data_IF_734076272390
#
_entry.id   IF_734076272390
#
_cell.length_a   1.000
_cell.length_b   1.000
_cell.length_c   1.000
_cell.angle_alpha   90.00
_cell.angle_beta   90.00
_cell.angle_gamma   90.00
#
_symmetry.space_group_name_H-M   'P 1'
#
loop_
_entity.id
_entity.type
_entity.pdbx_description
1 polymer ?
#
# COMPACT_ATOMS: atom_id res chain seq x y z
N UNK A 1 5.52 27.44 16.18
CA UNK A 1 4.72 26.39 16.78
C UNK A 1 5.46 26.42 18.50
N UNK A 2 5.76 27.19 19.03
CA UNK A 2 6.71 26.83 20.61
C UNK A 2 6.33 26.42 21.51
N UNK A 3 4.21 26.81 21.28
CA UNK A 3 4.12 26.29 22.85
C UNK A 3 2.87 25.67 22.74
N UNK A 4 2.79 24.64 21.79
CA UNK A 4 1.78 23.85 21.16
C UNK A 4 2.28 22.30 21.73
N UNK A 5 1.36 22.06 22.59
CA UNK A 5 1.27 20.77 23.60
C UNK A 5 0.16 20.03 23.21
N UNK A 6 -0.18 19.74 21.90
CA UNK A 6 -1.74 19.13 21.26
C UNK A 6 -0.57 17.60 21.18
N UNK A 7 -1.49 16.35 22.09
CA UNK A 7 -1.38 15.11 21.33
C UNK A 7 -1.61 15.10 19.79
N UNK A 8 -2.34 15.40 19.25
CA UNK A 8 -2.42 15.78 17.77
C UNK A 8 -2.41 16.89 17.13
N UNK A 9 -1.12 17.67 16.82
CA UNK A 9 -0.80 19.06 16.56
C UNK A 9 -1.73 19.30 14.94
N UNK A 10 -2.10 20.36 14.46
CA UNK A 10 -2.38 20.11 13.25
C UNK A 10 -1.43 20.28 12.49
N UNK A 11 -1.70 19.59 11.16
CA UNK A 11 -0.66 18.75 10.04
C UNK A 11 -0.68 19.61 8.99
N UNK A 12 -0.70 20.73 7.88
CA UNK A 12 -0.99 20.78 6.94
C UNK A 12 -0.28 19.47 6.18
N UNK A 13 -1.21 19.63 4.94
CA UNK A 13 -1.43 18.69 3.67
C UNK A 13 -1.77 19.82 2.75
N UNK A 14 -1.02 20.34 2.13
CA UNK A 14 -1.38 21.32 0.66
C UNK A 14 -1.48 20.14 -0.33
N UNK A 15 -2.14 20.13 -1.76
CA UNK A 15 -2.53 19.24 -2.43
C UNK A 15 -1.66 20.19 -3.60
N UNK A 16 -2.57 21.68 -3.33
CA UNK A 16 -2.19 22.55 -4.51
C UNK A 16 -1.24 23.83 -4.09
N UNK A 17 -0.02 23.74 -3.15
CA UNK A 17 0.70 23.90 -3.25
C UNK A 17 1.78 24.71 -4.57
N UNK A 18 2.07 23.66 -5.07
CA UNK A 18 2.47 24.16 -6.30
C UNK A 18 2.03 25.53 -7.13
N UNK A 19 0.45 25.20 -7.31
CA UNK A 19 -0.50 26.44 -8.06
C UNK A 19 -0.04 27.48 -7.62
N UNK A 20 -0.35 27.68 -5.73
CA UNK A 20 -0.35 28.74 -4.75
C UNK A 20 0.25 29.24 -5.01
N UNK A 21 1.49 28.54 -5.19
CA UNK A 21 3.12 29.18 -4.79
C UNK A 21 3.95 30.00 -5.86
N UNK A 22 3.49 29.24 -7.16
CA UNK A 22 4.05 29.31 -8.32
C UNK A 22 5.65 28.63 -8.48
N UNK A 23 5.41 27.14 -8.16
CA UNK A 23 6.63 26.20 -8.10
C UNK A 23 6.39 25.68 -9.54
N UNK A 24 7.52 25.76 -9.85
CA UNK A 24 8.17 24.92 -11.25
C UNK A 24 8.45 23.85 -11.08
N UNK A 25 7.91 22.83 -11.01
CA UNK A 25 7.88 21.33 -10.90
C UNK A 25 8.57 20.52 -12.31
N UNK A 26 9.67 19.44 -12.47
CA UNK A 26 9.69 18.85 -13.59
C UNK A 26 11.54 18.62 -13.16
N UNK A 27 11.92 18.07 -14.83
CA UNK A 27 13.43 17.56 -14.70
C UNK A 27 14.02 18.97 -15.83
N UNK A 28 14.30 19.91 -14.98
CA UNK A 28 14.80 21.46 -15.75
C UNK A 28 15.59 21.90 -15.32
N UNK A 29 16.48 23.07 -15.29
CA UNK A 29 17.28 23.50 -14.86
C UNK A 29 16.44 24.95 -13.40
N UNK A 30 15.38 25.10 -14.40
CA UNK A 30 14.57 25.93 -13.02
C UNK A 30 13.58 25.15 -12.57
N UNK A 31 13.54 24.53 -12.02
CA UNK A 31 12.49 23.77 -11.33
C UNK A 31 12.95 23.45 -9.81
N UNK A 32 11.76 23.87 -9.35
CA UNK A 32 12.13 23.52 -7.73
C UNK A 32 12.33 22.15 -6.96
N UNK A 33 11.91 21.24 -7.77
CA UNK A 33 12.28 19.52 -7.39
C UNK A 33 11.39 18.83 -8.66
N UNK A 34 12.31 17.45 -8.94
CA UNK A 34 11.88 16.53 -9.64
C UNK A 34 11.35 15.39 -9.08
N UNK A 35 10.62 14.27 -9.34
CA UNK A 35 10.83 12.71 -9.44
C UNK A 35 12.15 12.29 -8.82
N UNK A 36 12.14 11.58 -8.08
CA UNK A 36 13.50 10.90 -8.51
C UNK A 36 14.02 9.45 -9.39
N UNK A 37 14.74 9.38 -9.43
CA UNK A 37 15.01 9.16 -10.87
C UNK A 37 14.80 7.74 -11.21
N UNK A 38 15.52 7.20 -9.63
CA UNK A 38 15.63 5.57 -9.64
C UNK A 38 13.86 4.95 -9.48
N UNK A 39 12.65 5.92 -9.62
CA UNK A 39 11.47 5.46 -9.34
C UNK A 39 10.92 5.16 -11.21
N UNK A 40 11.50 6.04 -12.07
CA UNK A 40 11.34 5.86 -13.20
C UNK A 40 10.04 6.95 -14.03
N UNK A 41 9.20 6.50 -14.41
CA UNK A 41 8.15 7.42 -15.56
C UNK A 41 6.83 6.70 -14.36
N UNK A 42 6.60 8.15 -14.38
CA UNK A 42 5.00 7.86 -13.44
C UNK A 42 4.13 8.20 -14.74
N UNK A 43 3.19 6.30 -14.84
CA UNK A 43 2.89 6.17 -15.72
C UNK A 43 0.78 6.95 -15.99
N UNK A 44 0.68 7.58 -13.81
CA UNK A 44 -0.56 8.01 -14.21
C UNK A 44 -0.09 9.74 -14.72
N UNK A 45 1.14 10.13 -15.40
CA UNK A 45 1.23 11.34 -15.88
C UNK A 45 0.62 11.34 -17.10
N UNK A 46 0.06 10.28 -17.71
CA UNK A 46 -1.24 10.14 -18.86
C UNK A 46 -2.18 11.08 -18.53
N UNK A 47 -2.37 10.68 -17.77
CA UNK A 47 -3.95 11.53 -17.25
C UNK A 47 -3.94 12.75 -17.20
N UNK A 48 -2.51 13.76 -17.12
CA UNK A 48 -2.27 15.12 -17.43
C UNK A 48 -3.22 15.99 -16.53
N UNK A 49 -4.32 16.85 -16.43
CA UNK A 49 -4.85 17.71 -15.83
C UNK A 49 -6.36 16.81 -15.04
N UNK A 50 -6.34 15.71 -16.11
CA UNK A 50 -7.68 14.85 -15.22
C UNK A 50 -7.02 13.98 -14.28
N UNK A 51 -5.76 13.80 -13.64
CA UNK A 51 -4.97 13.33 -12.98
C UNK A 51 -5.49 13.19 -11.76
N UNK A 52 -5.51 12.49 -10.41
CA UNK A 52 -6.06 12.67 -9.40
C UNK A 52 -4.94 13.34 -8.48
N UNK A 53 -5.41 14.21 -7.39
CA UNK A 53 -4.45 14.59 -6.55
C UNK A 53 -3.04 14.20 -6.16
N UNK A 54 -1.99 14.06 -5.91
CA UNK A 54 -0.88 13.25 -6.10
C UNK A 54 -0.08 13.65 -5.72
N UNK A 55 -0.21 15.01 -5.37
CA UNK A 55 1.06 15.74 -4.50
C UNK A 55 1.15 16.44 -3.31
N UNK A 56 1.72 16.40 -2.22
CA UNK A 56 1.48 17.03 -1.03
C UNK A 56 2.63 17.85 -0.70
N UNK A 57 2.56 18.90 -0.02
CA UNK A 57 3.78 19.57 0.87
C UNK A 57 3.08 19.31 2.15
N UNK A 58 3.81 19.02 2.90
CA UNK A 58 3.95 18.53 4.72
C UNK A 58 4.29 19.74 5.47
N UNK A 59 3.77 20.31 6.30
CA UNK A 59 4.54 21.23 7.40
C UNK A 59 3.91 20.64 8.58
N UNK A 60 4.45 20.20 9.33
CA UNK A 60 3.98 19.90 10.77
C UNK A 60 4.95 20.13 12.16
N UNK A 61 4.49 20.25 12.71
CA UNK A 61 5.49 19.96 14.37
C UNK A 61 5.75 18.86 14.65
N UNK A 62 6.45 18.80 15.67
CA UNK A 62 6.33 17.44 16.52
C UNK A 62 4.96 16.43 17.07
N UNK A 63 4.59 15.49 16.85
CA UNK A 63 3.68 14.47 17.26
C UNK A 63 2.68 14.47 16.29
N UNK A 64 2.60 15.32 15.29
CA UNK A 64 1.93 15.58 14.20
C UNK A 64 2.11 14.27 13.24
N UNK A 65 1.28 14.03 12.34
CA UNK A 65 1.91 12.62 10.89
C UNK A 65 0.32 12.33 10.19
N UNK A 66 0.03 11.04 10.47
CA UNK A 66 -0.96 10.22 9.90
C UNK A 66 -0.90 8.66 10.42
N UNK A 67 -2.22 8.77 10.64
CA UNK A 67 -2.46 7.33 11.31
C UNK A 67 -1.93 6.13 10.19
N UNK A 68 -2.35 4.92 10.58
CA UNK A 68 -2.39 3.80 9.22
C UNK A 68 -3.39 3.75 8.54
N UNK A 69 -2.66 3.78 7.29
CA UNK A 69 -3.07 3.79 5.70
C UNK A 69 -2.75 3.17 4.92
N UNK A 70 -3.08 3.08 3.47
CA UNK A 70 -3.16 2.24 1.91
C UNK A 70 -2.71 3.85 1.33
N UNK A 71 -2.17 4.24 0.41
CA UNK A 71 -2.35 4.77 -0.51
C UNK A 71 -3.31 4.68 -1.85
N UNK A 72 -4.22 5.81 -2.11
CA UNK A 72 -5.52 5.30 -3.04
C UNK A 72 -4.96 4.88 -4.24
N UNK A 73 -5.94 4.32 -4.77
CA UNK A 73 -5.70 4.01 -6.04
C UNK A 73 -4.92 2.97 -6.98
N UNK A 74 -4.23 2.40 -5.46
CA UNK A 74 -3.47 1.16 -5.52
C UNK A 74 -1.71 1.87 -6.03
N UNK A 75 -1.09 2.76 -5.68
CA UNK A 75 -0.12 3.51 -6.27
C UNK A 75 0.98 3.73 -5.39
N UNK A 76 2.02 3.40 -5.58
CA UNK A 76 3.55 3.26 -4.92
C UNK A 76 3.45 5.35 -4.63
N UNK A 77 4.10 5.40 -3.61
CA UNK A 77 4.69 7.10 -3.21
C UNK A 77 6.06 7.05 -2.82
N UNK A 78 6.53 8.34 -2.95
CA UNK A 78 7.42 8.76 -2.13
C UNK A 78 7.23 10.06 -1.41
N UNK A 79 8.13 10.04 -0.10
CA UNK A 79 8.28 11.30 0.65
C UNK A 79 9.83 11.45 0.79
N UNK A 80 10.08 12.81 0.85
CA UNK A 80 10.98 13.25 0.61
C UNK A 80 11.15 14.13 2.06
N UNK A 81 11.96 14.13 2.76
CA UNK A 81 11.74 14.72 4.05
C UNK A 81 13.24 16.24 4.07
N UNK A 82 12.27 17.07 3.93
CA UNK A 82 13.59 18.71 3.35
C UNK A 82 14.12 19.23 4.76
N UNK A 83 12.99 19.14 5.98
CA UNK A 83 13.76 19.57 6.62
C UNK A 83 12.82 18.92 8.00
N UNK A 84 13.44 18.11 9.08
CA UNK A 84 13.25 17.65 10.50
C UNK A 84 12.91 16.12 10.37
N UNK A 85 12.45 15.49 10.64
CA UNK A 85 12.77 13.97 10.78
C UNK A 85 11.28 13.09 11.50
N UNK A 86 11.24 12.12 10.19
CA UNK A 86 9.66 11.45 10.33
C UNK A 86 10.26 9.90 10.92
N UNK A 87 9.61 9.64 12.23
CA UNK A 87 9.38 8.42 12.03
C UNK A 87 8.80 7.25 11.32
N UNK A 88 8.23 6.09 10.79
CA UNK A 88 8.19 5.31 9.98
C UNK A 88 7.58 4.02 10.54
N UNK A 89 6.83 3.35 10.72
CA UNK A 89 6.39 1.94 10.43
C UNK A 89 5.62 1.46 9.63
N UNK A 90 5.71 -0.25 8.87
CA UNK A 90 5.05 -0.09 7.48
C UNK A 90 4.79 -1.56 8.00
N UNK A 91 3.61 -2.01 7.17
CA UNK A 91 3.62 -3.72 7.27
C UNK A 91 3.17 -4.34 5.32
N UNK A 92 3.53 -4.79 5.28
CA UNK A 92 3.18 -5.38 3.52
C UNK A 92 1.25 -5.43 3.95
N UNK A 93 1.07 -5.74 2.53
CA UNK A 93 -0.18 -5.62 2.04
C UNK A 93 -1.29 -6.64 2.73
N UNK A 94 -0.98 -7.65 3.13
CA UNK A 94 -0.97 -9.24 3.51
C UNK A 94 -0.83 -9.26 5.11
N UNK A 95 -0.35 -8.85 5.50
CA UNK A 95 -0.01 -8.25 7.21
C UNK A 95 -1.05 -7.81 8.12
N UNK A 96 -1.54 -8.51 9.09
CA UNK A 96 -2.37 -8.27 10.09
C UNK A 96 -1.50 -6.85 11.04
N UNK A 97 -1.70 -5.60 10.83
CA UNK A 97 -1.41 -4.37 11.33
C UNK A 97 -2.02 -4.44 13.00
N UNK A 98 -1.43 -4.56 13.74
CA UNK A 98 -2.34 -4.81 15.65
C UNK A 98 -3.09 -3.76 15.79
N UNK A 99 -4.38 -3.46 16.12
CA UNK A 99 -5.13 -2.79 16.09
C UNK A 99 -6.28 -2.28 15.09
N UNK A 100 -5.74 -2.75 14.14
CA UNK A 100 -6.30 -2.17 12.14
C UNK A 100 -7.06 -3.22 11.77
N UNK A 101 -8.36 -3.65 11.46
CA UNK A 101 -9.16 -4.17 11.04
C UNK A 101 -9.60 -3.45 10.10
N UNK A 102 -9.93 -4.79 8.92
CA UNK A 102 -10.49 -4.31 7.60
C UNK A 102 -11.35 -5.22 7.30
N UNK A 103 -12.77 -4.83 6.92
CA UNK A 103 -13.41 -5.23 6.15
C UNK A 103 -13.63 -6.54 5.16
N UNK A 104 -14.34 -7.64 5.25
CA UNK A 104 -13.76 -8.41 4.14
C UNK A 104 -13.95 -8.11 2.41
N UNK A 105 -14.41 -7.26 2.55
CA UNK A 105 -14.49 -6.28 0.81
C UNK A 105 -13.26 -5.10 0.80
N UNK A 106 -12.60 -4.77 1.66
CA UNK A 106 -11.66 -3.87 2.36
C UNK A 106 -12.36 -2.31 1.96
N UNK A 107 -13.46 -2.13 1.77
CA UNK A 107 -14.14 -0.84 2.07
C UNK A 107 -14.18 0.02 3.36
N UNK A 108 -13.84 -0.74 4.49
CA UNK A 108 -14.19 0.18 5.52
C UNK A 108 -12.98 -0.61 6.61
N UNK A 109 -12.41 0.34 7.01
CA UNK A 109 -10.79 0.27 7.89
C UNK A 109 -11.44 0.51 9.51
N UNK A 110 -11.16 -0.01 10.34
CA UNK A 110 -11.65 0.07 11.74
C UNK A 110 -10.24 0.53 12.59
N UNK A 111 -9.71 1.57 13.10
CA UNK A 111 -8.09 1.65 13.93
C UNK A 111 -8.36 2.80 14.74
N UNK A 112 -7.39 2.94 15.56
CA UNK A 112 -7.57 3.81 16.72
C UNK A 112 -7.47 5.01 16.15
N UNK A 113 -8.06 6.27 16.83
CA UNK A 113 -8.69 7.13 16.66
C UNK A 113 -7.12 8.15 16.31
N UNK A 114 -6.18 8.45 17.62
CA UNK A 114 -5.49 8.92 17.43
C UNK A 114 -3.43 7.91 17.00
N UNK A 115 -2.91 8.75 16.80
CA UNK A 115 -1.31 8.32 16.46
C UNK A 115 -1.01 7.77 18.05
N UNK A 116 -1.00 8.89 18.52
CA UNK A 116 -0.58 8.21 20.13
C UNK A 116 -1.16 7.26 20.59
N UNK A 117 -2.60 7.11 20.75
CA UNK A 117 -3.23 5.96 21.26
C UNK A 117 -2.77 4.69 20.52
N UNK A 118 -2.72 4.57 19.55
CA UNK A 118 -2.19 3.12 18.52
C UNK A 118 -0.82 3.18 18.75
N UNK A 119 -0.12 4.16 18.85
CA UNK A 119 1.82 3.92 19.63
C UNK A 119 1.57 3.14 21.50
N UNK A 120 1.01 4.41 22.23
CA UNK A 120 0.40 3.72 23.15
C UNK A 120 -0.06 1.92 23.43
N UNK A 121 -0.59 1.56 22.71
CA UNK A 121 -1.39 0.66 22.49
C UNK A 121 -0.97 -0.61 22.10
N UNK A 122 -0.32 -0.56 20.86
CA UNK A 122 -0.41 -2.08 19.72
C UNK A 122 1.08 -1.58 19.45
N UNK A 123 2.08 -0.39 19.63
CA UNK A 123 3.08 -0.22 18.74
C UNK A 123 4.46 -1.52 19.56
N UNK A 124 4.34 -1.56 21.13
CA UNK A 124 5.55 -2.70 21.40
C UNK A 124 5.19 -4.13 20.40
N UNK A 125 3.81 -4.15 20.66
CA UNK A 125 3.13 -5.47 19.74
C UNK A 125 3.51 -5.86 18.66
N UNK A 126 3.47 -4.69 17.81
CA UNK A 126 3.49 -4.59 16.01
C UNK A 126 4.92 -4.76 15.99
N UNK A 127 5.75 -4.11 16.74
CA UNK A 127 7.55 -4.37 16.60
C UNK A 127 7.77 -5.81 16.49
N UNK A 128 6.77 -6.76 17.38
CA UNK A 128 7.64 -7.87 17.71
C UNK A 128 6.84 -9.04 16.30
N UNK A 129 6.01 -8.49 15.34
CA UNK A 129 5.55 -9.06 13.94
C UNK A 129 6.82 -8.84 13.16
N UNK A 130 7.66 -10.00 12.86
CA UNK A 130 8.22 -10.33 11.96
C UNK A 130 7.93 -9.82 9.99
N UNK A 131 7.08 -9.13 9.98
CA UNK A 131 6.73 -8.68 8.51
C UNK A 131 6.80 -6.83 8.76
N UNK A 132 6.88 -6.04 10.47
CA UNK A 132 7.26 -4.55 10.94
C UNK A 132 8.48 -4.32 10.59
N UNK A 133 8.16 -2.95 9.39
CA UNK A 133 9.35 -2.88 8.84
C UNK A 133 9.51 -0.69 9.83
N UNK A 134 10.23 -0.61 10.22
CA UNK A 134 9.91 0.63 11.18
C UNK A 134 11.86 1.28 11.14
N UNK A 135 11.89 2.69 11.38
CA UNK A 135 12.97 3.30 10.90
C UNK A 135 13.07 4.83 10.47
N UNK A 136 13.88 5.54 11.03
CA UNK A 136 13.56 7.45 10.89
C UNK A 136 14.39 7.68 9.01
N UNK A 137 13.47 8.77 9.02
CA UNK A 137 13.69 8.84 8.13
C UNK A 137 13.96 10.65 8.19
N UNK A 138 15.06 11.14 8.01
CA UNK A 138 16.05 12.52 8.26
C UNK A 138 15.65 13.25 6.91
N UNK A 139 16.02 14.48 7.17
CA UNK A 139 15.93 15.21 6.27
C UNK A 139 17.23 15.45 5.38
N UNK A 140 16.66 15.30 4.28
CA UNK A 140 18.08 14.95 3.14
C UNK A 140 17.35 13.64 2.34
N UNK A 141 16.78 13.03 3.50
CA UNK A 141 16.64 11.21 2.42
C UNK A 141 15.28 11.28 2.25
N UNK A 142 14.69 10.20 1.29
CA UNK A 142 13.75 9.74 0.66
C UNK A 142 13.25 8.66 1.15
N UNK A 143 11.88 8.68 1.36
CA UNK A 143 11.37 7.22 1.64
C UNK A 143 10.75 6.86 0.37
N UNK A 144 10.42 5.12 0.19
CA UNK A 144 9.69 4.61 -0.65
C UNK A 144 8.62 3.99 -0.45
N UNK A 145 7.29 4.27 -0.36
CA UNK A 145 6.49 3.53 0.15
C UNK A 145 5.48 2.68 -0.99
N UNK A 146 5.85 1.34 -1.08
CA UNK A 146 5.63 0.34 -2.12
C UNK A 146 4.05 0.25 -2.17
N UNK A 147 3.19 0.15 -3.28
CA UNK A 147 1.73 -0.23 -3.38
C UNK A 147 1.05 -1.25 -2.21
N UNK A 148 -0.08 -0.41 -1.43
CA UNK A 148 -0.80 -1.39 -0.88
C UNK A 148 -0.11 -1.55 0.57
N UNK A 149 1.57 -1.62 0.90
CA UNK A 149 1.77 -0.73 2.20
C UNK A 149 0.73 0.14 3.25
N UNK A 150 0.54 -1.09 4.27
CA UNK A 150 0.07 -0.28 5.70
C UNK A 150 1.16 0.54 5.73
N UNK A 151 1.31 1.62 5.93
CA UNK A 151 1.64 2.85 6.91
C UNK A 151 1.47 3.89 7.62
N UNK A 152 1.92 3.92 8.83
CA UNK A 152 2.05 5.41 10.06
C UNK A 152 3.03 5.97 10.21
N UNK A 153 3.22 7.36 10.40
CA UNK A 153 4.48 8.15 10.19
C UNK A 153 3.61 9.33 11.15
N UNK A 154 5.10 9.47 12.39
CA UNK A 154 5.36 10.23 12.96
C UNK A 154 6.17 11.52 12.67
N UNK A 155 5.62 12.90 12.95
CA UNK A 155 7.02 13.85 13.10
C UNK A 155 7.72 13.62 14.56
N UNK A 156 8.78 13.21 13.81
CA UNK A 156 9.94 13.44 15.43
C UNK A 156 10.06 14.92 15.92
N UNK A 157 10.54 15.71 14.85
CA UNK A 157 10.26 16.82 15.20
C UNK A 157 9.83 17.97 14.03
N UNK A 158 9.71 19.21 14.30
CA UNK A 158 9.08 20.20 13.32
C UNK A 158 10.06 19.93 11.88
N UNK A 159 8.78 19.56 10.77
CA UNK A 159 9.19 19.60 9.56
C UNK A 159 8.58 19.79 8.66
N UNK A 160 9.24 20.13 7.19
CA UNK A 160 9.00 20.37 5.87
C UNK A 160 9.02 18.92 5.27
N UNK A 161 7.65 18.49 4.30
CA UNK A 161 8.52 17.11 3.36
C UNK A 161 7.36 17.45 2.28
N UNK A 162 7.60 16.89 1.44
CA UNK A 162 7.40 16.51 -0.25
C UNK A 162 6.72 15.15 -0.52
N UNK A 163 5.55 14.69 -0.80
CA UNK A 163 5.34 13.11 -1.39
C UNK A 163 4.92 13.73 -2.39
N UNK A 164 4.67 12.35 -3.17
CA UNK A 164 3.94 12.08 -4.32
C UNK A 164 3.47 10.75 -4.85
N UNK A 165 2.59 10.49 -5.34
CA UNK A 165 1.86 8.88 -5.40
C UNK A 165 2.17 9.03 -6.99
N UNK A 166 2.51 7.98 -7.33
CA UNK A 166 3.02 7.75 -8.96
C UNK A 166 2.46 6.16 -8.95
N UNK A 167 2.38 5.72 -10.53
CA UNK A 167 2.43 4.76 -10.86
C UNK A 167 3.65 4.07 -11.60
N UNK A 168 4.79 3.24 -10.75
CA UNK A 168 6.15 2.95 -12.17
C UNK A 168 6.13 2.29 -13.20
N UNK A 169 6.38 2.78 -14.21
CA UNK A 169 6.69 2.20 -15.23
C UNK A 169 7.89 0.90 -14.73
N UNK A 170 7.50 -0.55 -14.44
CA UNK A 170 8.04 -1.51 -13.58
C UNK A 170 8.39 -2.31 -15.30
N UNK A 171 9.39 -3.17 -15.52
CA UNK A 171 9.75 -4.30 -16.42
C UNK A 171 8.38 -5.53 -16.30
N UNK A 172 7.97 -5.53 -15.00
CA UNK A 172 6.85 -6.46 -14.75
C UNK A 172 5.39 -5.76 -15.49
N UNK A 173 5.57 -4.92 -15.33
CA UNK A 173 4.29 -4.13 -15.33
C UNK A 173 3.14 -4.22 -14.22
N UNK A 174 3.36 -5.08 -13.22
CA UNK A 174 2.37 -6.15 -12.23
C UNK A 174 1.88 -4.78 -11.40
N UNK A 175 2.64 -3.28 -11.25
CA UNK A 175 1.44 -2.42 -10.38
C UNK A 175 0.55 -1.67 -11.58
N UNK A 176 0.91 -1.49 -12.35
CA UNK A 176 -0.08 -1.05 -14.11
C UNK A 176 -1.35 -1.50 -13.87
N UNK A 177 -1.27 -3.27 -13.87
CA UNK A 177 -2.22 -4.47 -13.83
C UNK A 177 -2.68 -4.02 -13.15
N UNK A 178 -2.39 -4.33 -11.36
CA UNK A 178 -3.02 -3.87 -10.52
C UNK A 178 -3.63 -2.57 -10.01
N UNK A 179 -3.34 -1.45 -10.59
CA UNK A 179 -4.18 -0.15 -10.48
C UNK A 179 -4.89 0.07 -12.10
N UNK A 180 -5.15 -0.72 -12.80
CA UNK A 180 -5.68 -1.14 -13.79
C UNK A 180 -7.14 -1.49 -12.93
N UNK A 181 -7.10 -2.94 -12.77
CA UNK A 181 -8.18 -3.75 -11.73
C UNK A 181 -8.43 -2.75 -10.56
N UNK A 182 -7.86 -1.94 -10.11
CA UNK A 182 -8.42 -1.46 -8.63
C UNK A 182 -9.10 -0.10 -9.64
N UNK A 183 -8.89 -0.35 -10.76
CA UNK A 183 -10.34 1.31 -10.66
C UNK A 183 -10.73 0.72 -11.50
N UNK A 184 -10.89 -0.63 -12.04
CA UNK A 184 -12.24 -1.45 -12.40
C UNK A 184 -12.68 -1.69 -11.90
N UNK A 185 -12.48 -2.69 -11.05
CA UNK A 185 -12.91 -4.01 -9.71
C UNK A 185 -13.42 -3.24 -8.54
N UNK A 186 -12.87 -1.70 -8.32
CA UNK A 186 -13.32 -1.07 -7.15
C UNK A 186 -13.34 0.21 -7.17
N UNK A 187 -14.46 0.71 -7.87
CA UNK A 187 -14.66 2.03 -8.44
C UNK A 187 -15.06 2.96 -7.09
N UNK A 188 -16.25 2.32 -6.09
CA UNK A 188 -16.56 2.88 -4.92
C UNK A 188 -15.14 3.19 -4.52
N UNK A 189 -14.32 2.50 -4.16
CA UNK A 189 -12.88 2.55 -3.27
C UNK A 189 -11.50 4.13 -4.11
N UNK A 190 -12.02 4.60 -5.50
CA UNK A 190 -11.13 5.17 -6.23
C UNK A 190 -11.41 6.78 -5.46
N UNK A 191 -10.12 7.62 -5.13
CA UNK A 191 -10.29 8.81 -4.42
C UNK A 191 -9.64 9.76 -5.66
N UNK A 192 -9.91 11.27 -4.98
CA UNK A 192 -8.45 12.32 -5.37
C UNK A 192 -8.86 12.89 -7.21
N UNK A 193 -10.10 11.94 -7.90
CA UNK A 193 -10.40 12.39 -8.73
C UNK A 193 -11.34 13.85 -9.06
N UNK A 194 -11.48 14.47 -10.19
CA UNK A 194 -12.23 15.69 -9.91
C UNK A 194 -14.11 14.84 -10.01
N UNK A 195 -14.57 15.56 -9.46
CA UNK A 195 -16.35 14.99 -9.52
C UNK A 195 -17.02 14.61 -11.01
N UNK A 196 -16.37 15.54 -12.06
CA UNK A 196 -16.72 14.93 -13.24
C UNK A 196 -16.27 14.08 -14.01
N UNK A 197 -15.55 13.20 -13.46
CA UNK A 197 -14.87 12.06 -14.34
C UNK A 197 -15.67 10.64 -13.21
N UNK A 198 -16.52 10.05 -14.36
CA UNK A 198 -17.16 9.51 -13.99
C UNK A 198 -16.88 7.64 -13.82
N UNK A 199 -15.79 7.48 -14.52
CA UNK A 199 -14.73 6.56 -14.99
C UNK A 199 -13.53 6.67 -14.89
N UNK A 200 -12.82 6.74 -13.58
CA UNK A 200 -11.50 7.05 -14.62
C UNK A 200 -10.52 5.72 -15.05
N UNK A 201 -10.72 4.44 -14.48
CA UNK A 201 -10.82 3.36 -15.59
C UNK A 201 -10.56 3.60 -17.07
N UNK A 202 -11.72 3.83 -17.48
CA UNK A 202 -11.47 3.80 -19.18
C UNK A 202 -11.28 5.39 -19.43
N UNK A 203 -10.57 6.31 -18.68
CA UNK A 203 -10.20 7.72 -18.91
C UNK A 203 -8.47 6.97 -18.77
N UNK A 204 -8.40 6.59 -17.85
CA UNK A 204 -6.99 6.69 -18.03
C UNK A 204 -6.45 5.42 -18.95
N UNK A 205 -7.03 4.09 -19.32
CA UNK A 205 -6.78 3.13 -20.42
C UNK A 205 -6.80 3.77 -21.88
N UNK A 206 -7.88 4.70 -22.18
CA UNK A 206 -7.83 5.47 -23.05
C UNK A 206 -6.38 6.53 -23.49
N UNK A 207 -6.31 6.97 -22.42
CA UNK A 207 -4.74 7.79 -22.42
C UNK A 207 -3.26 7.09 -22.44
N UNK A 208 -3.34 5.81 -21.68
CA UNK A 208 -2.38 4.72 -22.12
C UNK A 208 -2.75 4.48 -23.05
N UNK A 209 -3.61 4.04 -23.89
CA UNK A 209 -3.73 3.27 -25.48
C UNK A 209 -2.87 4.52 -26.50
N UNK A 210 -3.65 5.71 -26.23
CA UNK A 210 -3.12 7.14 -27.32
C UNK A 210 -1.04 7.08 -26.82
N UNK A 211 -0.96 7.03 -25.75
CA UNK A 211 0.31 7.72 -25.53
C UNK A 211 1.08 6.28 -25.69
N UNK A 212 0.90 5.35 -25.31
CA UNK A 212 1.72 3.52 -24.73
C UNK A 212 1.03 2.18 -25.56
N UNK A 213 0.29 2.51 -26.32
CA UNK A 213 -0.18 1.44 -26.83
C UNK A 213 -0.04 0.02 -26.08
N UNK A 214 1.23 -0.37 -26.87
CA UNK A 214 2.18 -2.21 -26.34
C UNK A 214 2.26 -1.95 -25.17
N UNK A 215 2.01 -0.52 -24.57
CA UNK A 215 2.62 -1.01 -22.29
C UNK A 215 0.90 -1.13 -22.24
N UNK A 216 -0.16 -1.11 -22.38
CA UNK A 216 -0.95 -1.20 -22.21
C UNK A 216 -1.40 -2.94 -22.42
N UNK A 217 -1.42 -3.12 -23.79
CA UNK A 217 -1.86 -4.42 -23.98
C UNK A 217 -0.81 -5.20 -23.32
N UNK A 218 0.33 -5.32 -23.36
CA UNK A 218 0.63 -6.26 -22.18
C UNK A 218 0.76 -6.20 -20.78
N UNK A 219 0.11 -4.70 -20.57
CA UNK A 219 0.19 -4.83 -18.65
C UNK A 219 -1.56 -5.56 -18.74
N UNK A 220 -2.68 -5.75 -19.84
CA UNK A 220 -3.85 -6.31 -19.92
C UNK A 220 -4.05 -7.43 -19.90
N UNK A 221 -2.53 -8.43 -20.58
CA UNK A 221 -2.17 -9.63 -20.95
C UNK A 221 -1.69 -10.10 -19.44
N UNK A 222 -1.39 -9.30 -18.66
CA UNK A 222 -0.82 -9.69 -17.35
C UNK A 222 -1.65 -9.99 -16.47
N UNK A 223 -2.87 -9.20 -16.50
CA UNK A 223 -4.20 -9.25 -15.75
C UNK A 223 -4.86 -10.43 -16.01
N UNK A 224 -5.10 -10.98 -17.35
CA UNK A 224 -5.49 -12.07 -17.88
C UNK A 224 -4.89 -13.27 -17.38
N UNK A 225 -3.57 -13.44 -17.92
CA UNK A 225 -2.76 -14.68 -17.32
C UNK A 225 -3.16 -14.78 -15.80
N UNK A 226 -2.90 -13.64 -14.65
CA UNK A 226 -3.13 -13.72 -13.22
C UNK A 226 -4.93 -14.37 -12.81
N UNK A 227 -5.29 -14.17 -13.81
CA UNK A 227 -6.88 -14.35 -13.35
C UNK A 227 -6.89 -15.96 -13.99
N UNK A 228 -6.61 -16.86 -15.49
CA UNK A 228 -6.38 -17.66 -15.70
C UNK A 228 -5.98 -18.46 -14.77
N UNK A 229 -4.99 -18.27 -14.09
CA UNK A 229 -4.25 -19.02 -13.38
C UNK A 229 -4.97 -19.42 -11.43
N UNK A 230 -5.84 -17.83 -11.62
CA UNK A 230 -6.64 -18.12 -10.72
C UNK A 230 -7.62 -19.28 -10.75
N UNK A 231 -8.57 -19.02 -11.77
CA UNK A 231 -9.55 -19.79 -12.17
C UNK A 231 -8.97 -21.43 -12.04
N UNK A 232 -8.12 -21.11 -12.98
CA UNK A 232 -7.56 -23.35 -12.63
C UNK A 232 -7.14 -23.73 -11.53
N UNK A 233 -6.42 -22.89 -10.43
CA UNK A 233 -6.50 -23.26 -9.20
C UNK A 233 -7.49 -23.31 -8.33
N UNK A 234 -8.52 -22.67 -8.68
CA UNK A 234 -10.27 -22.78 -7.74
C UNK A 234 -10.43 -23.88 -8.64
N UNK A 235 -10.63 -24.51 -9.83
CA UNK A 235 -11.00 -25.50 -10.44
C UNK A 235 -10.08 -26.93 -10.11
N UNK A 236 -8.93 -26.97 -9.86
CA UNK A 236 -8.32 -27.94 -9.14
C UNK A 236 -8.47 -28.18 -7.23
N UNK A 237 -8.31 -26.96 -6.71
CA UNK A 237 -8.88 -27.12 -5.23
C UNK A 237 -10.15 -27.40 -4.79
N UNK A 238 -11.13 -27.21 -5.80
CA UNK A 238 -12.61 -26.98 -5.45
C UNK A 238 -13.34 -28.77 -5.65
N UNK A 239 -12.17 -29.65 -6.55
CA UNK A 239 -12.74 -30.74 -6.50
C UNK A 239 -12.39 -31.92 -5.62
N UNK A 240 -13.41 -31.64 -4.80
CA UNK A 240 -13.39 -32.67 -3.66
C UNK A 240 -14.84 -32.63 -2.72
N UNK A 241 -15.35 -31.89 -2.97
CA UNK A 241 -17.31 -32.81 -2.12
C UNK A 241 -17.72 -32.98 -2.77
N UNK A 242 -18.03 -33.82 -3.44
CA UNK A 242 -19.28 -34.67 -3.58
C UNK A 242 -18.71 -36.40 -3.39
N UNK A 243 -19.29 -36.78 -2.52
CA UNK A 243 -19.54 -37.94 -1.80
C UNK A 243 -20.26 -38.80 -2.87
N UNK A 244 -20.45 -39.53 -4.17
CA UNK A 244 -20.47 -40.24 -4.77
C UNK A 244 -20.15 -42.04 -4.37
N UNK A 245 -20.91 -42.58 -3.87
CA UNK A 245 -20.57 -43.82 -3.59
C UNK A 245 -20.41 -44.47 -5.22
N UNK A 246 -19.31 -45.16 -5.05
CA UNK A 246 -19.22 -46.41 -5.65
C UNK A 246 -17.91 -47.26 -6.71
N UNK A 247 -17.39 -47.78 -6.55
CA UNK A 247 -16.04 -48.75 -7.33
C UNK A 247 -15.08 -48.06 -6.93
N UNK A 248 -13.97 -49.28 -6.54
CA UNK A 248 -12.65 -49.41 -6.64
C UNK A 248 -11.89 -49.26 -7.72
N UNK A 249 -10.61 -48.89 -8.03
CA UNK A 249 -9.37 -48.82 -8.41
C UNK A 249 -8.84 -47.22 -8.85
N UNK A 250 -8.26 -46.67 -8.39
CA UNK A 250 -6.91 -47.00 -7.94
C UNK A 250 -5.51 -46.21 -8.66
N UNK A 251 -4.86 -45.39 -7.84
CA UNK A 251 -3.45 -44.62 -7.86
C UNK A 251 -3.16 -43.78 -6.93
N UNK A 252 -2.62 -44.18 -5.74
CA UNK A 252 -2.39 -43.58 -4.71
C UNK A 252 -0.73 -43.78 -4.24
N UNK A 253 -0.12 -42.44 -4.24
CA UNK A 253 1.46 -42.18 -3.66
C UNK A 253 1.42 -41.48 -2.16
N UNK A 254 1.32 -42.72 -1.60
CA UNK A 254 1.20 -42.26 0.17
C UNK A 254 2.91 -42.82 0.79
N UNK A 255 3.19 -41.70 0.93
CA UNK A 255 4.36 -42.48 2.13
C UNK A 255 3.92 -41.78 3.03
N UNK A 256 4.09 -43.28 4.07
CA UNK A 256 4.05 -43.24 5.45
C UNK A 256 5.25 -42.00 6.46
N UNK A 257 4.46 -41.84 7.51
CA UNK A 257 4.78 -42.06 9.03
C UNK A 257 6.06 -42.18 9.21
N UNK A 258 6.77 -41.55 10.29
CA UNK A 258 7.10 -42.14 11.95
C UNK A 258 6.99 -40.68 12.63
N UNK A 259 6.16 -41.06 13.73
CA UNK A 259 5.95 -40.57 14.97
C UNK A 259 5.81 -41.84 15.44
N UNK A 260 7.43 -41.97 16.93
CA UNK A 260 7.45 -42.99 17.47
C UNK A 260 7.36 -42.31 19.05
N UNK A 261 6.02 -43.12 19.31
CA UNK A 261 5.23 -42.87 20.65
C UNK A 261 6.15 -43.62 22.01
N UNK A 262 6.49 -42.94 23.04
CA UNK A 262 6.55 -44.18 24.08
C UNK A 262 6.70 -42.96 25.25
N UNK A 263 5.37 -42.88 25.71
CA UNK A 263 5.35 -42.27 27.48
C UNK A 263 5.11 -44.20 28.20
N UNK A 264 5.78 -44.25 29.18
CA UNK A 264 5.24 -45.15 30.69
C UNK A 264 4.50 -44.07 31.56
N UNK A 265 3.36 -44.41 32.20
CA UNK A 265 2.86 -43.81 33.79
C UNK A 265 3.60 -44.88 34.80
N UNK A 266 3.81 -43.67 35.77
CA UNK A 266 3.66 -44.11 37.02
C UNK A 266 3.12 -42.88 38.49
N UNK A 267 2.68 -43.23 38.93
CA UNK A 267 2.43 -42.59 40.27
C UNK A 267 3.08 -42.19 40.85
N UNK A 268 3.37 -41.41 41.52
CA UNK A 268 3.56 -41.18 43.15
C UNK A 268 3.37 -39.81 44.17
N UNK A 269 2.64 -40.01 45.06
CA UNK A 269 2.80 -38.43 46.01
C UNK A 269 4.07 -38.44 46.89
N UNK A 270 3.82 -37.39 47.42
CA UNK A 270 4.39 -36.95 48.75
C UNK A 270 5.58 -36.13 48.57
N UNK A 271 5.27 -35.11 50.22
CA UNK A 271 6.25 -33.75 50.49
C UNK A 271 6.04 -32.46 49.02
#
# INVERSE_FOLDING_TARGET
>A
MDDNMDESPLYLFDRMFAEKMGIDIGNKPSAAYWRPDCFGPDLFAALGNDRPAHRWLIIGPERSGSTFHKDPNGTSAWNAVIQGSKYWIMFPPTAQVPGVYVSRDSSEVTSPLSIAEWLLSFHGEARRLPECVEGVCRAGEILHVPSGWWHLVVNLERGIALTQNFVPQSPSLSLLSEVLLFLRDKPNQVSGFARSISDPYELFASRLMQEQPMLLERALEAVERKQSKKRKWHDVAGGDKECRQDGATGFSFGFCTDDDDNEPTADASIT
#
